data_IF_438293307691
#
_entry.id   IF_438293307691
#
_cell.length_a   1.000
_cell.length_b   1.000
_cell.length_c   1.000
_cell.angle_alpha   90.00
_cell.angle_beta   90.00
_cell.angle_gamma   90.00
#
_symmetry.space_group_name_H-M   'P 1'
#
loop_
_entity.id
_entity.type
_entity.pdbx_description
1 polymer ?
#
# COMPACT_ATOMS: atom_id res chain seq x y z
N UNK A 1 15.99 11.30 43.42
CA UNK A 1 14.96 11.11 42.55
C UNK A 1 15.09 10.28 41.44
N UNK A 2 14.28 8.58 41.55
CA UNK A 2 14.56 8.07 40.27
C UNK A 2 13.10 7.09 40.31
N UNK A 3 12.96 7.59 38.93
CA UNK A 3 11.35 7.53 38.23
C UNK A 3 11.42 6.30 37.90
N UNK A 4 10.95 4.94 38.03
CA UNK A 4 10.20 3.92 37.88
C UNK A 4 10.17 3.58 36.50
N UNK A 5 10.55 1.84 36.91
CA UNK A 5 10.83 1.01 35.95
C UNK A 5 9.64 0.46 35.38
N UNK A 6 9.44 -0.05 34.50
CA UNK A 6 8.01 -0.44 34.06
C UNK A 6 8.33 -1.59 33.48
N UNK A 7 9.20 -2.97 34.41
CA UNK A 7 9.60 -3.94 34.32
C UNK A 7 8.30 -4.61 35.22
N UNK A 8 7.24 -5.95 34.76
CA UNK A 8 6.72 -6.76 35.60
C UNK A 8 5.04 -6.00 35.59
N UNK A 9 4.61 -5.96 34.75
CA UNK A 9 2.81 -6.23 34.68
C UNK A 9 2.43 -7.36 33.30
N UNK A 10 3.28 -8.01 33.13
CA UNK A 10 3.15 -9.25 31.75
C UNK A 10 2.46 -10.75 32.61
N UNK A 11 2.04 -10.66 33.28
CA UNK A 11 1.32 -11.87 34.37
C UNK A 11 0.19 -11.54 34.70
N UNK A 12 -0.83 -11.02 33.96
CA UNK A 12 -2.06 -11.71 33.76
C UNK A 12 -2.70 -12.64 32.61
N UNK A 13 -3.44 -13.67 32.84
CA UNK A 13 -3.96 -14.51 31.61
C UNK A 13 -4.35 -13.78 30.63
N UNK A 14 -5.02 -12.77 31.23
CA UNK A 14 -5.89 -11.99 29.90
C UNK A 14 -4.96 -11.33 28.96
N UNK A 15 -3.69 -10.63 29.32
CA UNK A 15 -2.99 -9.97 28.51
C UNK A 15 -2.27 -11.25 27.32
N UNK A 16 -1.72 -12.26 27.72
CA UNK A 16 -1.57 -13.03 27.32
C UNK A 16 -2.25 -13.78 26.03
N UNK A 17 -3.39 -13.95 26.46
CA UNK A 17 -4.95 -14.24 25.32
C UNK A 17 -4.76 -13.07 24.29
N UNK A 18 -4.79 -11.87 24.54
CA UNK A 18 -5.05 -10.59 24.36
C UNK A 18 -3.63 -10.50 23.19
N UNK A 19 -2.86 -10.55 23.79
CA UNK A 19 -1.03 -10.98 22.85
C UNK A 19 -1.41 -11.95 22.04
N UNK A 20 -1.67 -13.17 21.76
CA UNK A 20 -1.81 -14.26 21.12
C UNK A 20 -3.03 -14.05 20.15
N UNK A 21 -4.28 -13.77 20.68
CA UNK A 21 -5.13 -13.50 19.88
C UNK A 21 -4.93 -11.68 18.92
N UNK A 22 -4.28 -11.19 19.40
CA UNK A 22 -3.80 -9.71 18.34
C UNK A 22 -2.63 -10.35 17.60
N UNK A 23 -1.73 -11.03 17.79
CA UNK A 23 -0.88 -12.00 17.35
C UNK A 23 -1.61 -12.96 15.33
N UNK A 24 -2.53 -13.63 16.31
CA UNK A 24 -3.52 -14.41 14.96
C UNK A 24 -4.24 -13.18 14.34
N UNK A 25 -4.48 -12.26 15.39
CA UNK A 25 -5.50 -11.14 14.03
C UNK A 25 -4.22 -10.15 13.03
N UNK A 26 -3.17 -10.02 13.34
CA UNK A 26 -1.67 -9.68 12.34
C UNK A 26 -1.45 -10.80 11.87
N UNK A 27 -1.70 -11.78 11.75
CA UNK A 27 -1.34 -12.86 10.83
C UNK A 27 -2.83 -13.51 9.71
N UNK A 28 -4.03 -12.62 10.13
CA UNK A 28 -4.93 -13.04 9.74
C UNK A 28 -5.42 -12.13 8.49
N UNK A 29 -4.77 -11.14 8.56
CA UNK A 29 -4.73 -9.70 7.13
C UNK A 29 -3.80 -10.72 5.93
N UNK A 30 -4.89 -11.61 5.78
CA UNK A 30 -4.18 -12.66 4.73
C UNK A 30 -4.76 -11.53 3.01
N UNK A 31 -3.96 -11.04 2.38
CA UNK A 31 -4.23 -10.33 1.30
C UNK A 31 -5.32 -9.32 0.96
N UNK A 32 -4.96 -8.22 1.65
CA UNK A 32 -5.76 -6.95 1.20
C UNK A 32 -5.28 -6.43 -0.66
N UNK A 33 -5.63 -7.52 -1.16
CA UNK A 33 -5.45 -7.42 -2.77
C UNK A 33 -6.26 -6.27 -3.36
N UNK A 34 -5.68 -5.11 -3.51
CA UNK A 34 -6.85 -4.27 -4.82
C UNK A 34 -6.70 -4.84 -5.85
N UNK A 35 -7.88 -5.28 -6.14
CA UNK A 35 -8.50 -5.90 -7.58
C UNK A 35 -8.74 -4.48 -7.79
N UNK A 36 -8.33 -4.16 -9.01
CA UNK A 36 -8.54 -3.08 -9.44
C UNK A 36 -9.92 -3.22 -9.87
N UNK A 37 -10.98 -3.68 -9.77
CA UNK A 37 -12.91 -3.33 -9.68
C UNK A 37 -12.97 -2.74 -8.36
N UNK A 38 -12.42 -2.48 -7.32
CA UNK A 38 -12.37 -1.70 -5.86
C UNK A 38 -12.49 -0.35 -6.16
N UNK A 39 -12.28 0.33 -7.48
CA UNK A 39 -11.79 1.46 -7.52
C UNK A 39 -13.43 2.65 -7.31
N UNK A 40 -12.71 3.75 -6.56
CA UNK A 40 -14.08 4.57 -5.94
C UNK A 40 -15.02 4.86 -7.04
N UNK A 41 -16.52 5.07 -6.72
CA UNK A 41 -17.22 5.11 -7.83
C UNK A 41 -18.16 6.26 -7.27
N UNK A 42 -18.08 6.24 -5.79
CA UNK A 42 -19.22 7.37 -4.78
C UNK A 42 -18.04 7.62 -4.51
N UNK A 43 -18.60 8.70 -3.28
CA UNK A 43 -18.08 9.47 -2.64
C UNK A 43 -17.74 8.35 -1.13
N UNK A 44 -18.24 7.66 -0.62
CA UNK A 44 -18.28 6.60 0.72
C UNK A 44 -17.32 5.74 0.21
N UNK A 45 -17.41 5.32 -1.13
CA UNK A 45 -15.82 4.57 -1.90
C UNK A 45 -14.98 5.14 -2.00
N UNK A 46 -14.53 6.54 -2.30
CA UNK A 46 -13.27 7.27 -2.42
C UNK A 46 -12.42 7.26 -0.53
N UNK A 47 -13.36 7.86 0.11
CA UNK A 47 -13.17 7.25 1.71
C UNK A 47 -12.46 6.39 1.87
N UNK A 48 -13.32 5.29 1.90
CA UNK A 48 -12.76 3.64 1.94
C UNK A 48 -11.39 3.50 1.29
N UNK A 49 -11.53 4.26 0.03
CA UNK A 49 -10.23 3.52 -0.75
C UNK A 49 -8.89 4.48 0.09
N UNK A 50 -9.56 5.44 0.14
CA UNK A 50 -8.05 6.67 0.64
C UNK A 50 -7.47 5.84 2.30
N UNK A 51 -8.78 5.56 3.21
CA UNK A 51 -8.02 4.93 4.12
C UNK A 51 -7.82 3.40 4.08
N UNK A 52 -7.44 3.03 3.08
CA UNK A 52 -7.17 1.65 2.77
C UNK A 52 -5.80 1.76 2.22
N UNK A 53 -5.40 2.79 1.06
CA UNK A 53 -3.81 3.04 0.85
C UNK A 53 -3.34 3.87 1.45
N UNK A 54 -3.82 4.39 2.83
CA UNK A 54 -3.24 4.80 3.78
C UNK A 54 -2.27 3.72 4.91
N UNK A 55 -2.78 2.10 4.50
CA UNK A 55 -2.02 1.14 5.74
C UNK A 55 -1.27 0.65 4.73
N UNK A 56 -1.08 0.82 3.64
CA UNK A 56 0.58 -0.14 2.81
C UNK A 56 1.29 0.68 3.10
N UNK A 57 2.41 0.33 4.05
CA UNK A 57 4.10 1.07 3.77
C UNK A 57 4.94 1.30 2.77
N UNK A 58 5.39 2.17 2.52
CA UNK A 58 6.14 3.24 1.70
C UNK A 58 7.45 2.20 1.37
N UNK A 59 7.42 1.49 0.22
CA UNK A 59 9.03 0.60 -0.28
C UNK A 59 10.19 1.85 -0.33
N UNK A 60 11.23 0.78 0.22
CA UNK A 60 12.74 1.36 0.42
C UNK A 60 12.86 0.78 -1.70
N UNK A 61 14.01 1.64 -1.98
CA UNK A 61 14.90 1.17 -2.97
C UNK A 61 15.42 -0.13 -3.25
N UNK A 62 15.10 -1.02 -2.11
CA UNK A 62 15.86 -2.14 -2.11
C UNK A 62 14.63 -2.91 -1.97
N UNK A 63 13.73 -2.93 -1.69
CA UNK A 63 12.83 -3.42 -1.92
C UNK A 63 11.81 -2.99 -3.51
N UNK A 64 12.18 -2.19 -3.46
CA UNK A 64 11.70 -1.81 -5.04
C UNK A 64 11.76 -3.12 -5.97
N UNK A 65 13.18 -3.06 -5.60
CA UNK A 65 14.23 -3.69 -6.93
C UNK A 65 13.67 -5.49 -5.88
N UNK A 66 13.75 -5.63 -5.00
CA UNK A 66 13.23 -7.52 -4.95
C UNK A 66 12.08 -7.78 -5.19
N UNK A 67 11.11 -6.25 -4.98
CA UNK A 67 9.76 -7.13 -5.51
C UNK A 67 9.84 -7.10 -7.18
N UNK A 68 10.53 -5.96 -7.89
CA UNK A 68 10.61 -6.08 -9.36
C UNK A 68 11.19 -7.45 -10.07
N UNK A 69 12.09 -8.39 -9.53
CA UNK A 69 12.53 -9.08 -9.75
C UNK A 69 11.55 -10.10 -9.85
N UNK A 70 10.69 -10.02 -8.47
CA UNK A 70 9.61 -11.23 -8.69
C UNK A 70 8.59 -11.13 -9.51
N UNK A 71 8.05 -9.87 -9.34
CA UNK A 71 7.16 -9.51 -10.63
C UNK A 71 7.70 -9.91 -12.21
N UNK A 72 9.11 -9.66 -12.51
CA UNK A 72 9.49 -10.35 -13.96
C UNK A 72 8.99 -11.98 -13.97
N UNK A 73 9.08 -12.40 -12.70
CA UNK A 73 8.84 -13.99 -12.74
C UNK A 73 7.42 -14.32 -12.71
N UNK A 74 6.62 -13.21 -12.95
CA UNK A 74 5.04 -13.47 -12.60
C UNK A 74 4.55 -13.47 -11.15
N UNK A 75 5.05 -13.32 -10.44
CA UNK A 75 4.78 -13.49 -8.95
C UNK A 75 3.87 -11.92 -8.89
N UNK A 76 2.59 -12.83 -8.26
CA UNK A 76 1.40 -11.67 -8.44
C UNK A 76 1.64 -11.20 -7.32
N UNK A 77 1.34 -12.21 -6.13
CA UNK A 77 1.91 -11.06 -4.95
C UNK A 77 2.74 -9.96 -4.58
N UNK A 78 3.99 -10.06 -5.29
CA UNK A 78 4.51 -9.03 -5.40
C UNK A 78 4.19 -7.49 -6.09
N UNK A 79 3.19 -8.04 -7.13
CA UNK A 79 2.60 -6.98 -8.38
C UNK A 79 2.07 -6.19 -7.33
N UNK A 80 1.09 -6.91 -6.60
CA UNK A 80 -0.41 -6.43 -5.97
C UNK A 80 0.57 -5.24 -4.87
N UNK A 81 1.30 -5.86 -3.99
CA UNK A 81 2.50 -4.83 -2.68
C UNK A 81 2.83 -4.35 -3.89
N UNK A 82 3.65 -4.10 -4.81
CA UNK A 82 4.12 -3.10 -5.51
C UNK A 82 3.25 -1.95 -6.37
N UNK A 83 2.02 -1.93 -6.43
CA UNK A 83 0.76 -1.02 -7.13
C UNK A 83 0.64 -0.84 -5.40
N UNK A 84 -0.13 -1.60 -4.24
CA UNK A 84 -0.65 -0.64 -3.25
C UNK A 84 0.38 0.11 -2.64
N UNK A 85 1.30 -0.25 -2.61
CA UNK A 85 2.32 0.48 -1.66
C UNK A 85 2.57 2.10 -2.60
N UNK A 86 2.33 2.21 -4.11
CA UNK A 86 2.64 3.50 -4.74
C UNK A 86 1.68 3.74 -4.86
N UNK A 87 0.16 3.24 -4.46
CA UNK A 87 -1.43 4.29 -4.82
C UNK A 87 -0.98 5.57 -4.31
N UNK A 88 -0.51 6.14 -2.90
CA UNK A 88 -0.58 7.28 -2.74
C UNK A 88 0.03 8.15 -3.74
N UNK A 89 1.09 7.90 -4.18
CA UNK A 89 1.70 8.19 -5.75
C UNK A 89 0.48 9.10 -6.53
N UNK A 90 -0.52 7.97 -6.76
CA UNK A 90 -1.44 8.22 -7.52
C UNK A 90 -2.58 9.24 -7.44
N UNK A 91 -2.66 9.30 -5.93
CA UNK A 91 -3.41 10.33 -5.61
C UNK A 91 -3.27 11.43 -5.65
N UNK A 92 -1.30 11.78 -4.84
CA UNK A 92 -0.54 12.65 -5.31
C UNK A 92 -0.77 13.53 -6.30
N UNK A 93 -0.48 12.95 -7.47
CA UNK A 93 -0.20 13.20 -9.15
C UNK A 93 -1.76 13.63 -9.48
N UNK A 94 -3.14 12.95 -8.99
CA UNK A 94 -4.46 13.08 -9.22
C UNK A 94 -5.15 14.33 -8.83
N UNK A 95 -4.31 15.14 -7.43
CA UNK A 95 -5.24 15.97 -7.01
C UNK A 95 -4.34 17.69 -8.04
N UNK A 96 -3.21 17.15 -8.67
CA UNK A 96 -3.24 18.45 -9.42
C UNK A 96 -3.80 18.96 -10.54
N UNK A 97 -4.82 17.72 -10.93
CA UNK A 97 -5.66 17.65 -11.59
C UNK A 97 -6.97 18.02 -11.51
N UNK A 98 -7.29 17.98 -10.17
CA UNK A 98 -8.77 18.79 -9.71
C UNK A 98 -9.36 19.57 -10.62
N UNK A 99 -10.24 19.56 -10.32
CA UNK A 99 -11.33 20.97 -11.05
C UNK A 99 -11.28 21.31 -12.40
N UNK A 100 -10.67 20.26 -13.43
CA UNK A 100 -10.40 20.20 -14.72
C UNK A 100 -12.08 19.82 -15.34
N UNK A 101 -13.43 19.78 -14.88
CA UNK A 101 -14.16 19.34 -15.58
C UNK A 101 -14.23 17.17 -15.25
N UNK A 102 -12.90 16.91 -14.58
CA UNK A 102 -13.44 14.77 -14.81
C UNK A 102 -13.38 15.21 -13.13
N UNK A 103 -14.55 14.09 -12.98
CA UNK A 103 -14.19 13.56 -11.58
C UNK A 103 -12.94 13.28 -10.69
N UNK A 104 -13.07 13.56 -9.65
CA UNK A 104 -11.74 12.95 -8.82
C UNK A 104 -11.37 11.51 -8.95
N UNK A 105 -12.59 10.80 -8.64
CA UNK A 105 -12.77 9.10 -8.73
C UNK A 105 -12.33 8.73 -9.95
N UNK A 106 -12.02 9.17 -11.22
CA UNK A 106 -11.74 8.66 -12.26
C UNK A 106 -10.43 8.99 -12.68
N UNK A 107 -10.16 10.21 -12.34
CA UNK A 107 -8.63 11.05 -12.25
C UNK A 107 -7.42 9.83 -12.07
N UNK A 108 -8.35 9.13 -10.32
CA UNK A 108 -7.55 7.92 -9.69
C UNK A 108 -8.13 6.70 -10.39
N UNK A 109 -8.63 6.50 -10.92
CA UNK A 109 -8.69 5.39 -11.95
C UNK A 109 -7.91 5.17 -12.75
N UNK A 110 -8.28 6.22 -13.76
CA UNK A 110 -7.14 6.25 -14.78
C UNK A 110 -5.40 6.21 -14.58
N UNK A 111 -5.19 6.73 -13.47
CA UNK A 111 -3.78 6.86 -12.63
C UNK A 111 -3.37 5.66 -12.21
N UNK A 112 -4.28 4.59 -11.69
CA UNK A 112 -4.05 3.24 -10.98
C UNK A 112 -3.83 2.69 -12.48
N UNK A 113 -4.71 2.66 -13.58
CA UNK A 113 -4.53 1.78 -14.71
C UNK A 113 -3.01 1.91 -15.17
N UNK A 114 -2.45 3.69 -15.23
CA UNK A 114 -1.51 3.54 -15.59
C UNK A 114 -0.08 3.27 -14.73
N UNK A 115 -0.29 3.40 -13.28
CA UNK A 115 0.60 2.87 -12.19
C UNK A 115 0.41 0.74 -12.74
N UNK A 116 -0.67 0.26 -13.02
CA UNK A 116 -0.28 -1.34 -12.88
C UNK A 116 0.39 -1.23 -14.38
N UNK A 117 0.07 -0.84 -15.35
CA UNK A 117 1.11 -0.78 -16.48
C UNK A 117 2.26 -0.50 -16.09
N UNK A 118 3.01 0.48 -15.35
CA UNK A 118 4.26 0.55 -15.50
C UNK A 118 5.05 -0.15 -14.06
N UNK A 119 4.26 -0.86 -13.21
CA UNK A 119 4.71 -2.09 -12.59
C UNK A 119 4.98 -3.25 -13.52
N UNK A 120 4.05 -3.31 -14.57
CA UNK A 120 4.57 -4.48 -15.34
C UNK A 120 5.78 -4.65 -16.14
N UNK A 121 6.34 -3.27 -16.71
CA UNK A 121 7.22 -2.40 -17.63
C UNK A 121 8.37 -2.21 -16.53
N UNK A 122 8.56 -1.76 -15.17
CA UNK A 122 9.17 -1.83 -14.57
C UNK A 122 10.51 -2.18 -15.02
N UNK A 123 12.31 -1.58 -15.22
CA UNK A 123 12.79 -2.16 -15.34
C UNK A 123 14.02 -1.92 -13.96
N UNK A 124 14.15 -2.51 -12.97
CA UNK A 124 15.36 -2.15 -11.90
C UNK A 124 16.37 -2.38 -12.23
N UNK A 125 16.78 -2.71 -13.79
CA UNK A 125 18.33 -2.47 -13.80
C UNK A 125 18.98 -1.11 -14.07
N UNK A 126 17.78 -0.43 -14.57
CA UNK A 126 18.17 1.09 -15.04
C UNK A 126 18.69 2.00 -13.79
N UNK A 127 18.67 1.07 -12.49
CA UNK A 127 19.37 2.23 -11.14
C UNK A 127 17.96 3.53 -10.74
N UNK A 128 17.05 3.22 -11.31
CA UNK A 128 16.52 4.31 -10.73
C UNK A 128 14.50 4.43 -10.15
N UNK A 129 14.46 4.90 -9.17
CA UNK A 129 13.75 4.65 -8.27
C UNK A 129 12.47 4.43 -8.84
N UNK A 130 10.68 3.71 -8.60
CA UNK A 130 9.89 3.51 -8.96
C UNK A 130 9.29 4.58 -9.50
N UNK A 131 9.15 5.11 -8.36
CA UNK A 131 8.24 6.86 -8.19
C UNK A 131 8.81 7.53 -9.50
N UNK A 132 10.05 7.46 -9.93
CA UNK A 132 10.63 8.16 -10.82
C UNK A 132 10.20 7.90 -12.55
N UNK A 133 10.29 6.79 -12.67
CA UNK A 133 9.75 5.81 -14.27
C UNK A 133 8.24 5.51 -14.01
N UNK A 134 7.68 5.95 -13.31
CA UNK A 134 6.39 6.13 -12.92
C UNK A 134 5.34 7.66 -13.30
N UNK A 135 5.98 8.30 -13.58
CA UNK A 135 5.86 10.13 -13.56
C UNK A 135 5.54 10.32 -15.24
#
# INVERSE_FOLDING_TARGET
MKGITISTTLQTPEIQTLLEASEEELEASENGTFEAEALPASADSLELFMNEIGRYPLLTAAEEVALAKRVERGDRAAKERMINSNLRLVVHVAKRYRGHGVPFGDLIQDGVIGLNRAVEKFDWRKGFKFSTDAQ
#
